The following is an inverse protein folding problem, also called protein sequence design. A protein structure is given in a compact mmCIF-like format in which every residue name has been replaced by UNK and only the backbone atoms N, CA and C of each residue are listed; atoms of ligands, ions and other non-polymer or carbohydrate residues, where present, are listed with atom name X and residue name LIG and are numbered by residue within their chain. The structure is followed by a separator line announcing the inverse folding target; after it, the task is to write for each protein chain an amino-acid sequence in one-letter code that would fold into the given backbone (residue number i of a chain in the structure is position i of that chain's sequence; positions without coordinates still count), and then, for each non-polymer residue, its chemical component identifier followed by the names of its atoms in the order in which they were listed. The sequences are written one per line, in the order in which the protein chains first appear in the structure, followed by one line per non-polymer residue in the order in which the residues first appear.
data_IF_823293231686
#
_entry.id   IF_823293231686
#
_cell.length_a   1.000
_cell.length_b   1.000
_cell.length_c   1.000
_cell.angle_alpha   90.00
_cell.angle_beta   90.00
_cell.angle_gamma   90.00
#
_symmetry.space_group_name_H-M   'P 1'
#
loop_
_entity.id
_entity.type
_entity.pdbx_description
1 polymer ?
#
# COMPACT_ATOMS: atom_id res chain seq x y z
N UNK A 1 22.19 68.80 10.55
CA UNK A 1 21.78 68.85 9.14
C UNK A 1 22.73 68.54 7.85
N UNK A 2 22.92 68.39 7.07
CA UNK A 2 23.92 67.93 6.14
C UNK A 2 24.39 66.83 5.43
N UNK A 3 24.12 65.92 5.02
CA UNK A 3 24.31 65.16 3.53
C UNK A 3 26.06 65.70 3.04
N UNK A 4 26.65 64.59 2.47
CA UNK A 4 26.82 64.10 1.47
C UNK A 4 28.18 64.25 0.43
N UNK A 5 28.69 63.37 -0.10
CA UNK A 5 29.89 62.68 -1.01
C UNK A 5 31.15 63.76 -0.91
N UNK A 6 32.41 63.08 -1.12
CA UNK A 6 32.64 61.35 -1.97
C UNK A 6 33.35 61.50 -2.98
N UNK A 7 34.83 61.39 -2.74
CA UNK A 7 35.37 61.19 -3.92
C UNK A 7 36.99 59.84 -3.45
N UNK A 8 37.25 59.12 -4.19
CA UNK A 8 38.04 58.29 -4.12
C UNK A 8 39.37 58.62 -4.75
N UNK A 9 40.84 58.20 -4.26
CA UNK A 9 41.43 57.54 -5.28
C UNK A 9 42.67 57.17 -4.84
N UNK A 10 43.08 55.98 -5.29
CA UNK A 10 44.78 55.37 -4.96
C UNK A 10 45.66 54.76 -3.80
N UNK A 11 46.37 53.50 -3.93
CA UNK A 11 47.38 53.08 -4.02
C UNK A 11 47.68 52.10 -4.45
N UNK A 12 49.10 52.07 -5.44
CA UNK A 12 49.02 51.15 -6.46
C UNK A 12 49.73 49.37 -5.85
N UNK A 13 49.89 48.96 -6.56
CA UNK A 13 51.06 47.47 -7.13
C UNK A 13 52.12 47.45 -6.42
N UNK A 14 52.46 46.26 -5.93
CA UNK A 14 53.87 45.09 -6.13
C UNK A 14 53.84 43.53 -5.72
N UNK A 15 53.60 42.73 -6.42
CA UNK A 15 54.67 42.42 -7.08
C UNK A 15 56.07 41.82 -5.90
N UNK A 16 56.38 40.59 -5.99
CA UNK A 16 56.59 39.43 -7.17
C UNK A 16 56.55 38.07 -6.92
N UNK A 17 56.64 37.19 -7.27
CA UNK A 17 57.31 35.78 -7.87
C UNK A 17 57.54 34.86 -7.17
N UNK A 18 58.04 33.25 -7.03
CA UNK A 18 58.61 32.38 -8.34
C UNK A 18 57.93 31.39 -8.37
N UNK A 19 57.91 30.27 -9.14
CA UNK A 19 57.84 28.81 -9.30
C UNK A 19 57.46 28.15 -10.45
N UNK A 20 57.57 28.33 -11.58
CA UNK A 20 57.34 27.55 -12.46
C UNK A 20 57.30 25.70 -12.26
N UNK A 21 56.44 25.28 -12.67
CA UNK A 21 57.06 23.56 -13.75
C UNK A 21 55.98 22.89 -14.30
N UNK A 22 56.18 22.95 -15.49
CA UNK A 22 55.49 22.42 -16.57
C UNK A 22 55.77 20.79 -16.32
N UNK A 23 54.83 20.01 -16.97
CA UNK A 23 55.37 18.42 -17.13
C UNK A 23 54.51 18.53 -18.77
N UNK A 24 55.71 17.98 -19.28
CA UNK A 24 55.22 17.66 -20.79
C UNK A 24 55.90 16.31 -20.96
N UNK A 25 54.39 15.31 -21.68
CA UNK A 25 54.98 14.26 -22.72
C UNK A 25 55.60 12.95 -22.12
N UNK A 26 54.72 12.16 -22.57
CA UNK A 26 55.45 10.39 -23.44
C UNK A 26 55.42 9.79 -22.20
N UNK A 27 54.44 8.49 -22.66
CA UNK A 27 54.71 7.07 -22.89
C UNK A 27 53.17 6.63 -23.15
N UNK A 28 52.23 6.58 -24.33
CA UNK A 28 52.18 5.44 -25.38
C UNK A 28 51.87 4.62 -24.91
N UNK A 29 50.22 4.14 -25.84
CA UNK A 29 49.57 2.64 -26.47
C UNK A 29 48.89 2.18 -25.44
N UNK A 30 47.57 1.71 -25.90
CA UNK A 30 47.03 1.24 -27.03
C UNK A 30 45.36 1.75 -26.92
N UNK A 31 44.59 2.28 -27.76
CA UNK A 31 43.69 1.74 -29.15
C UNK A 31 42.84 0.83 -28.77
N UNK A 32 41.56 0.53 -29.30
CA UNK A 32 40.33 1.38 -30.09
C UNK A 32 39.27 1.22 -29.81
N UNK A 33 38.29 1.88 -30.10
CA UNK A 33 37.53 2.11 -30.91
C UNK A 33 36.25 0.71 -30.74
N UNK A 34 35.14 2.03 -30.95
CA UNK A 34 33.56 1.32 -30.41
C UNK A 34 33.59 0.52 -31.91
N UNK A 35 32.41 -0.62 -32.22
CA UNK A 35 31.31 -0.60 -33.93
C UNK A 35 32.23 -2.07 -34.77
N UNK A 36 30.79 -2.85 -34.52
CA UNK A 36 30.54 -3.71 -35.98
C UNK A 36 29.66 -4.48 -35.28
N UNK A 37 27.69 -4.32 -35.50
CA UNK A 37 27.17 -4.92 -35.66
C UNK A 37 26.98 -6.48 -36.16
N UNK A 38 26.04 -7.70 -35.28
CA UNK A 38 26.46 -8.64 -36.05
C UNK A 38 25.53 -9.67 -35.28
N UNK A 39 24.51 -10.14 -36.29
CA UNK A 39 23.11 -10.41 -35.37
C UNK A 39 24.22 -12.19 -34.92
N UNK A 40 23.93 -12.72 -34.11
CA UNK A 40 23.96 -14.01 -33.24
C UNK A 40 22.66 -15.49 -32.86
N UNK A 41 22.06 -16.17 -33.33
CA UNK A 41 21.36 -16.99 -32.78
C UNK A 41 21.64 -17.49 -31.77
N UNK A 42 20.92 -17.10 -30.48
CA UNK A 42 21.18 -18.25 -29.28
C UNK A 42 20.49 -19.51 -29.42
N UNK A 43 20.71 -20.83 -29.46
CA UNK A 43 20.23 -21.92 -29.14
C UNK A 43 20.30 -22.45 -27.61
N UNK A 44 19.55 -22.70 -27.16
CA UNK A 44 19.37 -22.75 -25.70
C UNK A 44 19.78 -24.52 -25.65
N UNK A 45 20.70 -24.63 -25.04
CA UNK A 45 21.35 -25.75 -24.11
C UNK A 45 20.73 -25.80 -22.51
N UNK A 46 19.60 -26.55 -22.74
CA UNK A 46 19.34 -26.88 -21.44
C UNK A 46 20.08 -28.21 -20.62
N UNK A 47 21.07 -27.55 -19.59
CA UNK A 47 21.54 -28.52 -18.71
C UNK A 47 20.66 -28.87 -17.74
N UNK A 48 20.89 -30.31 -17.65
CA UNK A 48 20.42 -31.36 -16.72
C UNK A 48 20.38 -31.15 -15.64
N UNK A 49 20.09 -30.81 -14.34
CA UNK A 49 21.09 -30.86 -13.01
C UNK A 49 21.22 -32.46 -12.83
N UNK A 50 22.11 -33.29 -12.40
CA UNK A 50 22.49 -34.32 -11.73
C UNK A 50 21.85 -34.38 -9.96
N UNK A 51 20.99 -34.88 -9.88
CA UNK A 51 20.76 -34.92 -8.34
C UNK A 51 22.04 -36.40 -7.60
N UNK A 52 23.01 -35.57 -7.20
CA UNK A 52 23.46 -36.40 -6.19
C UNK A 52 22.46 -36.50 -4.69
N UNK A 53 22.20 -38.33 -4.81
CA UNK A 53 22.09 -38.78 -3.32
C UNK A 53 22.90 -39.47 -2.46
N UNK A 54 23.56 -39.03 -1.46
CA UNK A 54 24.36 -39.66 -0.63
C UNK A 54 23.08 -40.69 0.48
N UNK A 55 23.09 -41.85 -0.01
CA UNK A 55 22.91 -42.81 0.61
C UNK A 55 24.17 -43.95 0.94
N UNK A 56 24.10 -43.82 2.49
CA UNK A 56 25.28 -45.08 3.03
C UNK A 56 25.21 -46.50 2.77
N UNK A 57 26.28 -46.46 3.11
CA UNK A 57 27.10 -47.96 1.85
C UNK A 57 26.32 -49.55 2.66
N UNK A 58 25.83 -49.96 1.87
CA UNK A 58 26.24 -51.20 1.75
C UNK A 58 25.55 -52.53 0.63
N UNK A 59 26.12 -52.42 -0.80
CA UNK A 59 26.42 -53.92 -1.17
C UNK A 59 26.75 -53.72 -2.29
N UNK A 60 27.59 -53.88 -3.03
CA UNK A 60 28.48 -54.56 -4.02
C UNK A 60 27.31 -55.46 -5.19
N UNK A 61 27.29 -55.59 -5.96
CA UNK A 61 27.51 -56.25 -7.22
C UNK A 61 26.47 -56.01 -8.49
N UNK A 62 27.90 -56.16 -9.18
CA UNK A 62 28.18 -56.52 -11.31
C UNK A 62 26.87 -55.61 -11.64
N UNK A 63 28.11 -54.60 -12.23
CA UNK A 63 27.59 -53.80 -13.37
C UNK A 63 27.69 -54.69 -14.64
N UNK A 64 26.79 -55.15 -15.38
CA UNK A 64 27.32 -55.74 -17.10
C UNK A 64 26.29 -54.84 -17.93
N UNK A 65 27.16 -54.36 -18.81
CA UNK A 65 26.66 -53.53 -20.25
C UNK A 65 25.48 -54.53 -20.41
N UNK A 66 24.19 -54.07 -20.38
CA UNK A 66 23.55 -53.93 -21.53
C UNK A 66 23.24 -52.61 -22.86
N UNK A 67 23.58 -52.25 -23.70
CA UNK A 67 22.95 -51.07 -24.13
C UNK A 67 21.71 -51.88 -25.04
N UNK A 68 20.95 -51.71 -24.45
CA UNK A 68 19.09 -51.36 -25.39
C UNK A 68 18.85 -49.88 -25.07
N UNK A 69 18.82 -49.86 -26.43
CA UNK A 69 18.17 -48.01 -27.53
C UNK A 69 16.94 -48.25 -26.24
N UNK A 70 16.67 -47.74 -25.91
CA UNK A 70 14.77 -47.50 -25.23
C UNK A 70 14.32 -46.68 -26.23
N UNK A 71 13.64 -46.86 -27.46
CA UNK A 71 12.82 -46.30 -28.56
C UNK A 71 11.84 -45.29 -27.63
N UNK A 72 11.96 -44.32 -28.50
CA UNK A 72 10.91 -43.10 -28.25
C UNK A 72 9.69 -43.23 -27.49
N UNK A 73 9.15 -44.27 -27.80
CA UNK A 73 7.40 -44.36 -27.06
C UNK A 73 7.43 -44.88 -26.13
N UNK A 74 8.33 -45.44 -25.56
CA UNK A 74 8.34 -45.68 -24.06
C UNK A 74 8.75 -44.66 -22.87
N UNK A 75 9.29 -43.36 -23.61
CA UNK A 75 9.56 -42.30 -22.80
C UNK A 75 7.92 -41.75 -22.12
N UNK A 76 6.97 -41.65 -22.97
CA UNK A 76 6.12 -40.98 -23.40
C UNK A 76 5.00 -41.72 -22.02
N UNK A 77 5.09 -42.71 -21.46
CA UNK A 77 4.21 -43.31 -20.99
C UNK A 77 4.27 -43.60 -19.54
N UNK A 78 6.09 -42.78 -18.67
CA UNK A 78 6.19 -42.72 -17.96
C UNK A 78 5.92 -41.11 -17.75
N UNK A 79 5.58 -40.48 -18.26
CA UNK A 79 5.54 -38.71 -18.40
C UNK A 79 3.63 -38.93 -17.90
N UNK A 80 3.41 -39.53 -17.70
CA UNK A 80 1.75 -39.38 -17.97
C UNK A 80 1.12 -39.57 -15.95
N UNK A 81 2.05 -39.47 -15.47
CA UNK A 81 1.50 -39.93 -14.05
C UNK A 81 2.45 -39.20 -12.64
N UNK A 82 2.72 -37.84 -13.40
CA UNK A 82 3.56 -36.37 -12.49
C UNK A 82 2.81 -34.93 -12.78
N UNK A 83 1.68 -34.87 -13.23
CA UNK A 83 1.06 -33.40 -13.61
C UNK A 83 0.20 -33.22 -12.67
N UNK A 84 1.02 -33.07 -11.50
CA UNK A 84 -0.01 -32.12 -10.10
C UNK A 84 -0.44 -30.96 -11.48
N UNK A 85 -1.95 -30.79 -11.86
CA UNK A 85 -2.34 -29.14 -12.51
C UNK A 85 -2.23 -28.34 -11.19
N UNK A 86 -0.74 -27.66 -11.00
CA UNK A 86 -1.46 -26.05 -10.67
C UNK A 86 -2.16 -25.21 -11.22
N UNK A 87 -3.07 -24.66 -11.62
CA UNK A 87 -3.82 -23.95 -11.85
C UNK A 87 -2.92 -22.95 -11.34
N UNK A 88 -2.18 -22.21 -12.58
CA UNK A 88 -1.74 -20.76 -12.65
C UNK A 88 -2.19 -20.49 -12.90
N UNK A 89 -3.10 -19.28 -11.23
CA UNK A 89 -3.83 -18.34 -10.71
C UNK A 89 -3.56 -17.48 -12.29
N UNK A 90 -4.23 -17.01 -13.30
CA UNK A 90 -4.33 -16.68 -14.67
C UNK A 90 -4.97 -15.14 -14.03
N UNK A 91 -3.07 -14.11 -14.09
CA UNK A 91 -3.63 -12.63 -13.87
C UNK A 91 -3.70 -11.91 -14.93
N UNK A 92 -5.08 -11.42 -14.76
CA UNK A 92 -5.22 -10.64 -15.50
C UNK A 92 -4.77 -9.22 -15.77
N UNK A 93 -4.63 -8.34 -16.76
CA UNK A 93 -3.96 -7.47 -17.13
C UNK A 93 -4.60 -6.27 -16.05
N UNK A 94 -4.33 -5.19 -16.00
CA UNK A 94 -4.63 -4.42 -15.51
C UNK A 94 -5.96 -3.35 -16.07
N UNK A 95 -7.22 -3.01 -15.23
CA UNK A 95 -8.22 -2.20 -15.66
C UNK A 95 -7.93 -0.89 -15.29
N UNK A 96 -7.82 0.31 -16.46
CA UNK A 96 -7.56 1.45 -16.13
C UNK A 96 -8.90 2.52 -15.84
N UNK A 97 -8.83 2.81 -14.27
CA UNK A 97 -10.20 3.88 -14.14
C UNK A 97 -10.27 4.70 -14.35
N UNK A 98 -11.26 4.88 -15.06
CA UNK A 98 -11.11 6.37 -15.82
C UNK A 98 -12.78 7.13 -15.18
N UNK A 99 -12.41 8.24 -15.66
CA UNK A 99 -14.10 9.23 -15.17
C UNK A 99 -15.17 8.85 -15.83
N UNK A 100 -15.56 7.77 -16.65
CA UNK A 100 -16.58 7.58 -17.00
C UNK A 100 -16.89 5.54 -16.27
N UNK A 101 -15.54 5.32 -15.69
CA UNK A 101 -15.70 4.12 -15.12
C UNK A 101 -16.97 4.40 -13.85
N UNK A 102 -17.80 3.19 -14.34
CA UNK A 102 -19.21 2.54 -13.75
C UNK A 102 -18.73 1.89 -12.69
N UNK A 103 -19.85 0.94 -11.87
CA UNK A 103 -19.82 -0.46 -10.96
C UNK A 103 -21.20 -0.89 -11.33
N UNK A 104 -20.48 -2.43 -11.22
CA UNK A 104 -22.52 -2.82 -11.27
C UNK A 104 -22.81 -2.55 -10.07
N UNK A 105 -24.23 -2.31 -9.99
CA UNK A 105 -25.19 -2.08 -9.07
C UNK A 105 -25.22 -2.77 -7.89
N UNK A 106 -24.69 -4.19 -7.22
CA UNK A 106 -25.37 -5.40 -7.22
C UNK A 106 -23.64 -5.87 -6.43
N UNK A 107 -23.38 -5.26 -5.12
CA UNK A 107 -22.31 -5.62 -4.50
C UNK A 107 -22.15 -7.06 -3.96
N UNK A 108 -21.17 -8.10 -4.02
CA UNK A 108 -21.20 -9.21 -3.23
C UNK A 108 -20.44 -9.02 -2.07
N UNK A 109 -21.04 -9.86 -1.28
CA UNK A 109 -20.17 -10.17 -0.23
C UNK A 109 -18.64 -10.77 -0.06
N UNK A 110 -17.97 -10.69 0.00
CA UNK A 110 -16.34 -11.40 -0.55
C UNK A 110 -15.83 -11.95 1.01
N UNK A 111 -15.94 -11.66 2.13
CA UNK A 111 -15.61 -11.69 3.74
C UNK A 111 -16.42 -11.33 4.57
N UNK A 112 -16.68 -11.98 5.87
CA UNK A 112 -18.00 -11.70 6.86
C UNK A 112 -19.35 -12.01 6.05
N UNK A 113 -19.89 -10.86 6.93
CA UNK A 113 -21.90 -11.19 6.55
C UNK A 113 -22.07 -12.38 6.85
N UNK A 114 -21.72 -13.03 7.79
CA UNK A 114 -22.36 -14.40 8.63
C UNK A 114 -22.55 -14.10 10.04
N UNK A 115 -23.16 -12.96 10.19
CA UNK A 115 -22.81 -11.77 11.35
C UNK A 115 -21.81 -11.43 12.48
N UNK A 116 -21.77 -10.25 13.04
CA UNK A 116 -20.94 -10.45 14.26
C UNK A 116 -19.97 -11.62 14.97
N UNK A 117 -18.55 -11.81 15.01
CA UNK A 117 -18.28 -12.68 15.91
C UNK A 117 -17.36 -13.01 15.56
N UNK A 118 -15.79 -14.05 16.44
CA UNK A 118 -14.83 -13.96 15.76
C UNK A 118 -14.35 -15.51 15.01
N UNK A 119 -15.95 -16.35 14.56
CA UNK A 119 -15.24 -17.67 14.03
C UNK A 119 -14.80 -17.01 12.18
N UNK A 120 -13.91 -18.38 11.85
CA UNK A 120 -13.09 -17.52 10.85
C UNK A 120 -14.08 -17.14 9.37
N UNK A 121 -15.70 -17.37 9.90
CA UNK A 121 -16.49 -16.73 8.65
C UNK A 121 -17.06 -15.65 8.58
N UNK A 122 -16.83 -14.85 10.25
CA UNK A 122 -17.53 -13.61 10.66
C UNK A 122 -16.35 -12.64 10.64
N UNK A 123 -16.88 -11.36 11.16
CA UNK A 123 -15.66 -10.31 11.08
C UNK A 123 -16.59 -9.47 12.45
N UNK A 124 -15.60 -8.97 13.37
CA UNK A 124 -16.24 -7.85 14.54
C UNK A 124 -15.77 -6.85 14.25
N UNK A 125 -16.38 -5.83 13.94
CA UNK A 125 -16.13 -4.24 13.20
C UNK A 125 -14.40 -4.08 12.71
N UNK A 126 -14.57 -4.75 11.90
CA UNK A 126 -13.98 -4.67 10.25
C UNK A 126 -13.68 -2.94 9.70
N UNK A 127 -12.28 -2.56 10.07
CA UNK A 127 -12.40 -0.91 9.96
C UNK A 127 -11.04 -0.64 8.41
N UNK A 128 -10.13 -1.83 8.42
CA UNK A 128 -9.47 -1.22 7.50
C UNK A 128 -9.25 -2.41 6.52
N UNK A 129 -8.93 -2.62 4.99
CA UNK A 129 -8.53 -3.61 4.25
C UNK A 129 -7.18 -3.03 3.28
N UNK A 130 -6.76 -4.35 2.85
CA UNK A 130 -5.71 -4.08 2.07
C UNK A 130 -5.89 -5.15 0.84
N UNK A 131 -5.75 -5.06 -0.30
CA UNK A 131 -5.90 -5.78 -1.45
C UNK A 131 -4.76 -6.30 -2.13
N UNK A 132 -4.48 -7.53 -1.93
CA UNK A 132 -3.46 -8.20 -2.22
C UNK A 132 -3.55 -8.83 -4.13
N UNK A 133 -3.37 -8.21 -4.96
CA UNK A 133 -4.01 -8.21 -5.92
C UNK A 133 -2.50 -9.87 -6.47
N UNK A 134 -1.36 -9.93 -6.04
CA UNK A 134 -0.35 -11.11 -6.82
C UNK A 134 -0.54 -12.76 -6.12
N UNK A 135 -1.67 -12.38 -4.48
CA UNK A 135 -1.50 -13.17 -4.08
C UNK A 135 -3.08 -13.65 -4.10
N UNK A 136 -3.84 -12.82 -4.76
CA UNK A 136 -5.22 -13.16 -4.92
C UNK A 136 -6.32 -13.09 -3.82
N UNK A 137 -5.49 -11.94 -2.96
CA UNK A 137 -6.70 -12.06 -1.13
C UNK A 137 -6.69 -10.32 -1.13
N UNK A 138 -7.32 -10.78 -0.01
CA UNK A 138 -7.54 -9.43 0.84
C UNK A 138 -7.60 -9.51 2.31
N UNK A 139 -6.64 -8.08 2.62
CA UNK A 139 -6.29 -8.64 4.07
C UNK A 139 -7.11 -7.51 4.89
N UNK A 140 -7.85 -8.19 6.26
CA UNK A 140 -9.02 -7.04 6.83
C UNK A 140 -8.32 -6.87 8.12
N UNK A 141 -8.93 -5.71 8.78
CA UNK A 141 -8.85 -5.70 10.13
C UNK A 141 -9.61 -5.37 10.99
N UNK A 142 -9.44 -6.57 11.31
CA UNK A 142 -10.99 -7.36 12.44
C UNK A 142 -11.05 -6.68 13.63
N UNK A 143 -11.23 -5.30 13.98
CA UNK A 143 -10.81 -4.50 15.28
C UNK A 143 -11.09 -4.69 16.24
N UNK A 144 -12.31 -5.24 16.36
CA UNK A 144 -12.54 -5.76 17.78
C UNK A 144 -12.62 -7.23 18.20
N UNK A 145 -12.10 -8.09 17.68
CA UNK A 145 -11.29 -8.92 17.54
C UNK A 145 -10.15 -8.98 17.69
N UNK A 146 -9.26 -7.89 17.37
CA UNK A 146 -7.87 -7.98 17.72
C UNK A 146 -6.88 -8.59 16.47
N UNK A 147 -7.66 -8.89 15.56
CA UNK A 147 -6.68 -9.24 14.54
C UNK A 147 -6.82 -8.72 13.06
N UNK A 148 -5.66 -9.51 11.96
CA UNK A 148 -5.75 -9.34 11.30
C UNK A 148 -6.06 -10.66 10.33
N UNK A 149 -7.00 -10.55 9.34
CA UNK A 149 -7.51 -11.52 9.21
C UNK A 149 -7.37 -11.78 7.28
N UNK A 150 -6.78 -12.52 6.57
CA UNK A 150 -6.38 -12.88 5.20
C UNK A 150 -8.08 -13.87 4.96
N UNK A 151 -7.86 -13.36 3.52
CA UNK A 151 -9.12 -13.82 2.83
C UNK A 151 -8.56 -14.28 1.27
N UNK A 152 -8.57 -15.31 0.78
CA UNK A 152 -8.23 -15.44 -0.34
C UNK A 152 -9.53 -15.35 -1.51
N UNK A 153 -9.45 -14.65 -2.70
CA UNK A 153 -10.51 -14.33 -3.08
C UNK A 153 -11.80 -15.89 -3.67
N UNK A 154 -12.91 -15.24 -3.30
CA UNK A 154 -14.09 -16.58 -2.93
C UNK A 154 -14.32 -17.64 -2.31
N UNK A 155 -13.10 -17.70 -0.62
CA UNK A 155 -13.20 -18.29 0.24
C UNK A 155 -14.16 -17.81 1.12
N UNK A 156 -14.63 -19.14 1.79
CA UNK A 156 -15.71 -18.80 2.96
C UNK A 156 -15.53 -19.10 4.20
N UNK A 157 -14.26 -18.80 4.13
CA UNK A 157 -13.24 -18.48 5.67
C UNK A 157 -12.24 -17.72 5.43
N UNK A 158 -11.40 -17.48 6.52
CA UNK A 158 -10.42 -15.87 6.56
C UNK A 158 -9.65 -17.07 7.45
N UNK A 159 -8.21 -16.86 7.07
CA UNK A 159 -7.03 -17.00 8.04
C UNK A 159 -6.49 -15.75 8.76
N UNK A 160 -6.24 -16.31 10.06
CA UNK A 160 -5.58 -15.07 11.69
C UNK A 160 -4.19 -15.07 10.51
N UNK A 161 -3.72 -13.75 10.15
CA UNK A 161 -2.34 -13.57 9.87
C UNK A 161 -1.32 -12.54 11.03
N UNK A 162 -2.22 -12.14 11.63
CA UNK A 162 -1.65 -11.50 12.51
C UNK A 162 -2.60 -11.10 14.11
N UNK A 163 -2.14 -11.51 15.23
CA UNK A 163 -3.17 -11.34 16.40
C UNK A 163 -3.99 -12.38 16.42
N UNK A 164 -4.94 -12.06 17.04
CA UNK A 164 -6.21 -13.65 17.49
C UNK A 164 -5.53 -13.80 18.82
N UNK A 165 -4.26 -13.79 19.40
CA UNK A 165 -3.90 -14.59 21.07
C UNK A 165 -4.47 -13.74 21.71
N UNK A 166 -5.76 -12.86 22.14
CA UNK A 166 -6.56 -12.33 22.81
C UNK A 166 -5.80 -10.81 22.59
N UNK A 167 -6.81 -9.99 23.62
CA UNK A 167 -6.44 -8.18 23.39
C UNK A 167 -5.24 -8.19 24.40
N UNK A 168 -3.87 -7.77 23.83
CA UNK A 168 -2.51 -7.14 24.63
C UNK A 168 -1.40 -6.79 23.41
N UNK A 169 -0.65 -6.52 24.63
CA UNK A 169 0.20 -5.45 24.38
C UNK A 169 1.46 -6.23 23.53
N UNK A 170 1.56 -8.12 24.28
CA UNK A 170 2.65 -8.65 23.77
C UNK A 170 2.80 -8.42 22.35
N UNK A 171 3.98 -9.01 21.65
CA UNK A 171 4.79 -8.87 20.73
C UNK A 171 3.80 -9.20 19.56
N UNK A 172 3.17 -10.37 20.26
CA UNK A 172 1.95 -11.23 18.86
C UNK A 172 0.40 -10.90 19.52
N UNK A 173 0.47 -9.60 20.09
CA UNK A 173 -0.53 -9.53 20.25
C UNK A 173 -1.25 -8.05 19.92
N UNK A 174 -2.73 -7.58 19.46
CA UNK A 174 -2.77 -6.48 18.75
C UNK A 174 -4.19 -5.92 20.13
N UNK A 175 -4.09 -4.54 20.13
CA UNK A 175 -5.17 -4.24 20.65
C UNK A 175 -5.92 -2.72 19.37
N UNK A 176 -7.27 -2.95 19.05
CA UNK A 176 -7.76 -2.40 18.52
C UNK A 176 -6.99 -2.14 17.39
N UNK A 177 -6.63 -2.35 16.00
CA UNK A 177 -5.79 -2.63 15.36
C UNK A 177 -6.96 -1.63 13.96
N UNK A 178 -6.13 -0.50 13.48
CA UNK A 178 -6.63 0.21 12.24
C UNK A 178 -6.51 0.02 11.01
N UNK A 179 -5.29 -0.07 10.64
CA UNK A 179 -5.18 -0.10 9.36
C UNK A 179 -4.17 -1.20 8.99
N UNK A 180 -3.94 -2.07 8.13
CA UNK A 180 -3.02 -2.40 7.30
C UNK A 180 -2.28 -2.09 6.13
N UNK A 181 -1.35 -2.43 5.77
CA UNK A 181 -0.92 -2.37 4.82
C UNK A 181 0.63 -3.13 4.57
N UNK A 182 0.88 -3.95 3.04
CA UNK A 182 2.10 -4.49 3.39
C UNK A 182 3.29 -3.24 2.80
N UNK A 183 4.44 -4.24 3.09
CA UNK A 183 5.55 -3.14 2.80
C UNK A 183 6.16 -3.27 0.77
N UNK A 184 7.07 -2.43 0.44
CA UNK A 184 7.09 -2.63 -0.79
C UNK A 184 7.34 -3.77 -1.38
N UNK A 185 8.15 -4.55 -0.83
CA UNK A 185 8.51 -6.21 -1.26
C UNK A 185 7.17 -7.24 -0.72
N UNK A 186 6.71 -6.71 -0.30
CA UNK A 186 5.01 -7.18 0.25
C UNK A 186 5.43 -8.75 1.24
N UNK A 187 6.87 -8.60 1.72
CA UNK A 187 6.87 -9.34 2.67
C UNK A 187 6.47 -9.70 4.33
N UNK A 188 6.22 -8.17 4.29
CA UNK A 188 5.50 -7.61 5.75
C UNK A 188 4.12 -7.24 5.42
N UNK A 189 3.17 -7.30 6.60
CA UNK A 189 2.33 -6.79 6.95
C UNK A 189 3.05 -5.67 7.79
N UNK A 190 2.21 -4.49 7.85
CA UNK A 190 2.48 -3.15 8.55
C UNK A 190 1.40 -2.80 9.02
N UNK A 191 1.12 -3.09 10.18
CA UNK A 191 -0.04 -3.02 11.08
C UNK A 191 -0.20 -2.32 11.93
N UNK A 192 -1.39 -0.79 11.72
CA UNK A 192 -1.18 -0.14 12.78
C UNK A 192 -2.19 -0.48 13.85
N UNK A 193 -1.44 -0.83 15.19
CA UNK A 193 -1.36 -1.04 16.52
C UNK A 193 -2.44 -0.12 17.54
N UNK A 194 -3.13 0.96 17.16
CA UNK A 194 -3.53 1.87 17.50
C UNK A 194 -3.76 2.06 19.16
N UNK A 195 -4.92 1.14 19.66
CA UNK A 195 -4.95 1.51 21.32
C UNK A 195 -3.15 1.27 22.31
N UNK A 196 -2.50 0.36 21.76
CA UNK A 196 -1.15 0.15 22.21
C UNK A 196 -0.15 1.31 21.59
N UNK A 197 -1.03 2.02 20.62
CA UNK A 197 0.18 3.23 20.37
C UNK A 197 1.37 2.27 19.63
N UNK A 198 1.27 1.86 18.56
CA UNK A 198 2.76 1.46 18.11
C UNK A 198 2.16 1.15 16.66
N UNK A 199 3.04 0.89 15.43
CA UNK A 199 3.18 0.44 14.36
C UNK A 199 3.77 -0.85 14.47
N UNK A 200 3.36 -2.19 13.94
CA UNK A 200 4.16 -3.28 14.00
C UNK A 200 4.44 -3.60 12.71
N UNK A 201 5.31 -4.54 12.65
CA UNK A 201 5.89 -5.49 11.34
C UNK A 201 5.68 -6.58 11.61
N UNK A 202 4.97 -7.32 11.08
CA UNK A 202 4.63 -8.49 10.85
C UNK A 202 5.12 -9.45 9.68
N UNK A 203 6.13 -10.50 9.61
CA UNK A 203 6.19 -10.99 8.40
C UNK A 203 5.32 -12.27 8.19
N UNK A 204 4.83 -12.37 6.59
CA UNK A 204 4.22 -13.37 6.05
C UNK A 204 4.70 -14.75 6.02
N UNK A 205 6.25 -14.84 6.15
CA UNK A 205 6.85 -16.14 5.80
C UNK A 205 6.82 -16.71 7.43
N UNK A 206 7.70 -16.32 8.29
CA UNK A 206 8.12 -16.34 9.62
C UNK A 206 6.94 -15.67 10.19
N UNK A 207 6.06 -15.92 11.38
CA UNK A 207 5.41 -16.17 12.33
C UNK A 207 5.90 -15.75 13.85
N UNK A 208 7.16 -16.07 14.15
CA UNK A 208 7.60 -15.44 15.26
C UNK A 208 8.85 -13.68 14.58
N UNK A 209 8.66 -13.61 13.86
CA UNK A 209 9.50 -12.46 13.52
C UNK A 209 8.33 -11.43 13.43
N UNK A 210 8.04 -10.86 14.79
CA UNK A 210 7.66 -9.59 14.70
C UNK A 210 8.43 -8.41 15.23
N UNK A 211 8.45 -7.01 15.08
CA UNK A 211 9.15 -6.35 15.16
C UNK A 211 8.05 -4.73 15.24
N UNK A 212 8.35 -3.48 16.97
CA UNK A 212 8.04 -2.84 17.04
C UNK A 212 8.99 -1.63 15.75
N UNK A 213 8.62 -1.16 14.79
CA UNK A 213 8.58 -0.34 13.93
C UNK A 213 8.37 0.97 14.88
N UNK A 214 7.43 1.67 15.02
CA UNK A 214 7.30 3.00 15.66
C UNK A 214 6.60 2.93 16.88
N UNK A 215 7.28 2.92 18.29
CA UNK A 215 6.53 2.81 19.03
C UNK A 215 5.66 4.71 19.62
N UNK A 216 4.90 4.60 20.51
CA UNK A 216 4.69 5.85 20.94
C UNK A 216 3.38 6.75 20.35
N UNK A 217 2.94 5.83 18.94
CA UNK A 217 2.38 6.89 17.88
C UNK A 217 0.79 6.19 18.05
N UNK A 218 -0.28 6.98 18.21
CA UNK A 218 -1.37 6.84 17.97
C UNK A 218 -2.23 6.88 16.05
N UNK A 219 -1.58 6.19 15.37
CA UNK A 219 -1.95 5.44 13.81
C UNK A 219 -3.24 5.31 13.90
N UNK A 220 -3.78 5.98 12.49
CA UNK A 220 -4.96 5.75 12.31
C UNK A 220 -5.35 5.09 10.64
N UNK A 221 -4.16 6.54 9.80
CA UNK A 221 -3.89 5.57 8.57
C UNK A 221 -2.31 5.03 8.01
N UNK A 222 -1.79 4.47 7.31
CA UNK A 222 -0.94 4.13 6.31
C UNK A 222 -0.17 3.93 5.15
N UNK A 223 0.66 4.43 4.88
CA UNK A 223 1.02 4.69 3.72
C UNK A 223 1.86 4.42 2.97
N UNK A 224 2.59 4.03 2.04
CA UNK A 224 3.91 3.53 1.66
C UNK A 224 4.05 4.35 -0.17
N UNK A 225 5.41 5.12 0.16
CA UNK A 225 5.61 5.26 -1.04
C UNK A 225 6.55 4.30 -2.11
N UNK A 226 6.67 4.80 -3.70
CA UNK A 226 7.27 4.09 -4.01
C UNK A 226 8.82 3.98 -3.55
N UNK A 227 9.37 4.46 -2.66
CA UNK A 227 10.76 4.30 -2.40
C UNK A 227 10.81 3.18 -1.07
N UNK A 228 9.79 3.01 -0.56
CA UNK A 228 9.53 2.09 0.37
C UNK A 228 9.19 2.77 1.96
N UNK A 229 9.00 4.04 1.58
CA UNK A 229 9.28 4.92 2.83
C UNK A 229 7.88 5.43 3.34
N UNK A 230 7.46 5.07 5.09
CA UNK A 230 6.06 4.61 4.86
C UNK A 230 5.52 6.09 5.95
N UNK A 231 4.33 6.39 5.65
CA UNK A 231 3.75 7.86 5.93
C UNK A 231 2.83 6.76 7.20
N UNK A 232 2.22 8.11 8.07
CA UNK A 232 1.44 7.49 9.00
C UNK A 232 0.65 8.73 9.78
N UNK A 233 -0.74 8.59 9.48
CA UNK A 233 -1.66 9.81 10.07
C UNK A 233 -1.57 9.72 11.61
N UNK A 234 -1.09 10.36 12.31
CA UNK A 234 -1.19 10.60 13.54
C UNK A 234 -2.17 11.21 14.56
N UNK A 235 -3.17 10.81 14.78
CA UNK A 235 -4.42 11.49 15.39
C UNK A 235 -4.39 11.98 16.43
N UNK A 236 -3.36 12.30 17.33
CA UNK A 236 -2.83 12.48 18.65
C UNK A 236 -2.48 13.81 18.49
N UNK A 237 -1.11 13.81 16.95
CA UNK A 237 -0.34 15.03 17.20
C UNK A 237 -1.48 15.67 15.74
N UNK A 238 -2.28 15.66 15.18
CA UNK A 238 -2.90 15.79 14.26
C UNK A 238 -1.85 15.92 13.02
N UNK A 239 -0.51 14.95 12.81
CA UNK A 239 0.22 15.16 12.24
C UNK A 239 0.09 13.87 10.75
N UNK A 240 0.30 14.36 10.04
CA UNK A 240 1.14 13.12 9.00
C UNK A 240 2.77 13.26 8.69
N UNK A 241 3.53 12.35 9.32
CA UNK A 241 4.69 12.19 9.41
C UNK A 241 5.19 11.05 8.35
N UNK A 242 6.43 10.91 7.72
CA UNK A 242 7.28 10.19 6.73
C UNK A 242 7.99 9.50 7.92
N UNK A 243 8.28 8.44 7.75
CA UNK A 243 8.90 7.82 8.26
C UNK A 243 10.32 6.93 7.19
N UNK A 244 12.11 7.15 7.01
CA UNK A 244 12.38 5.89 6.34
C UNK A 244 13.05 4.68 7.18
N UNK A 245 13.42 4.03 6.99
CA UNK A 245 14.03 2.17 7.28
C UNK A 245 15.01 2.54 8.21
N UNK A 246 14.80 2.60 9.54
CA UNK A 246 15.30 3.19 10.89
C UNK A 246 14.59 4.43 11.17
N UNK A 247 14.32 4.75 11.16
CA UNK A 247 13.71 6.48 11.47
C UNK A 247 12.34 6.08 12.68
N UNK A 248 12.72 7.03 13.97
CA UNK A 248 12.01 6.44 15.01
C UNK A 248 11.01 7.58 15.26
N UNK A 249 11.21 8.81 14.61
CA UNK A 249 10.52 10.22 14.83
C UNK A 249 9.70 10.84 13.76
N UNK A 250 10.24 10.37 12.48
CA UNK A 250 9.69 10.64 11.01
C UNK A 250 9.96 12.46 10.98
N UNK A 251 9.63 12.80 9.72
CA UNK A 251 9.80 14.28 9.44
C UNK A 251 8.32 14.67 9.36
N UNK A 252 7.86 15.45 10.03
CA UNK A 252 6.51 16.05 9.37
C UNK A 252 5.78 16.63 7.92
N UNK A 253 4.89 15.90 7.51
CA UNK A 253 4.45 16.41 5.82
C UNK A 253 3.67 17.29 5.57
N UNK A 254 2.67 17.10 6.67
CA UNK A 254 1.41 17.88 6.83
C UNK A 254 1.09 17.92 8.30
N UNK A 255 -0.01 19.25 8.40
CA UNK A 255 -0.58 19.71 9.74
C UNK A 255 0.25 20.30 10.85
N UNK A 256 1.57 20.54 10.37
CA UNK A 256 2.84 21.66 11.19
C UNK A 256 2.21 21.99 12.40
N UNK A 257 1.22 23.18 11.75
CA UNK A 257 0.70 23.99 13.04
C UNK A 257 -0.53 23.74 13.68
N UNK A 258 -0.58 21.89 13.82
CA UNK A 258 -1.74 21.40 14.91
C UNK A 258 -2.82 21.59 14.53
N UNK A 259 -3.56 21.54 15.89
CA UNK A 259 -5.14 20.81 15.43
C UNK A 259 -6.18 22.56 14.73
N UNK A 260 -6.79 22.57 13.82
CA UNK A 260 -7.14 23.87 13.28
C UNK A 260 -7.63 23.81 11.68
N UNK A 261 -8.55 24.38 11.08
CA UNK A 261 -8.96 24.48 9.88
C UNK A 261 -7.99 25.12 8.75
N UNK A 262 -6.87 25.91 9.12
CA UNK A 262 -6.31 26.35 8.17
C UNK A 262 -5.47 25.79 7.22
N UNK A 263 -4.84 25.99 5.83
CA UNK A 263 -4.35 25.07 4.97
C UNK A 263 -3.19 24.63 5.47
N UNK A 264 -2.65 24.93 6.50
CA UNK A 264 -1.17 24.08 7.01
C UNK A 264 -1.64 23.56 8.53
N UNK A 265 -3.07 22.90 8.81
CA UNK A 265 -3.45 22.54 9.89
C UNK A 265 -4.25 21.24 9.91
N UNK A 266 -4.54 20.34 10.79
CA UNK A 266 -5.09 19.72 10.40
C UNK A 266 -5.88 18.64 11.72
N UNK A 267 -6.79 18.32 11.86
CA UNK A 267 -8.27 17.74 12.90
C UNK A 267 -8.26 16.54 12.54
N UNK A 268 -7.94 15.70 13.39
CA UNK A 268 -7.56 14.11 13.70
C UNK A 268 -8.05 13.31 12.26
N UNK A 269 -6.31 13.75 11.23
CA UNK A 269 -6.24 13.01 10.13
C UNK A 269 -6.91 11.30 10.20
N UNK A 270 -7.78 10.63 9.45
CA UNK A 270 -8.11 9.33 9.50
C UNK A 270 -7.42 8.35 8.42
N UNK A 271 -7.31 9.01 7.26
CA UNK A 271 -6.90 8.40 6.46
C UNK A 271 -5.95 9.32 5.28
N UNK A 272 -4.62 8.87 4.69
CA UNK A 272 -4.15 8.91 3.54
C UNK A 272 -3.54 8.02 3.14
N UNK A 273 -3.36 8.67 1.53
CA UNK A 273 -3.24 7.84 0.17
C UNK A 273 -1.71 8.75 -0.03
N UNK A 274 -0.57 8.18 -0.44
CA UNK A 274 0.47 9.38 -1.47
C UNK A 274 0.69 8.65 -2.69
N UNK A 275 1.15 9.88 -3.23
CA UNK A 275 1.31 9.15 -5.07
C UNK A 275 2.30 9.23 -5.52
N UNK A 276 2.35 8.90 -6.93
CA UNK A 276 3.77 8.72 -7.14
C UNK A 276 4.83 9.83 -7.14
N UNK A 277 4.27 10.89 -7.06
CA UNK A 277 5.32 12.43 -6.76
C UNK A 277 5.14 12.38 -5.04
N UNK A 278 4.67 11.95 -4.60
CA UNK A 278 4.79 11.86 -2.93
C UNK A 278 3.94 12.41 -2.30
N UNK A 279 3.33 13.25 -3.49
CA UNK A 279 2.30 14.19 -2.50
C UNK A 279 1.06 13.52 -1.42
N UNK A 280 0.84 13.77 -0.25
CA UNK A 280 0.05 13.44 0.56
C UNK A 280 -1.46 13.80 0.57
N UNK A 281 -2.68 13.03 0.17
CA UNK A 281 -3.67 13.06 0.73
C UNK A 281 -4.65 12.97 1.65
N UNK A 282 -4.87 13.29 2.29
CA UNK A 282 -5.64 13.46 3.57
C UNK A 282 -7.09 13.65 3.64
N UNK A 283 -7.63 12.41 4.20
CA UNK A 283 -8.78 12.66 5.67
C UNK A 283 -8.74 13.68 6.50
N UNK A 284 -9.24 15.24 6.53
CA UNK A 284 -9.07 16.11 7.59
C UNK A 284 -10.51 15.91 8.50
N UNK A 285 -10.30 14.27 9.00
CA UNK A 285 -11.86 14.10 8.92
C UNK A 285 -13.08 15.23 10.18
N UNK A 286 -12.26 15.46 11.11
CA UNK A 286 -13.02 16.82 11.89
C UNK A 286 -13.20 18.20 11.43
N UNK A 287 -12.30 18.22 10.41
CA UNK A 287 -12.80 19.43 9.57
C UNK A 287 -13.98 19.30 8.50
N UNK A 288 -14.27 17.86 8.12
CA UNK A 288 -14.84 17.58 7.12
C UNK A 288 -14.52 17.80 5.62
N UNK A 289 -13.11 17.39 5.30
CA UNK A 289 -12.19 18.04 4.05
C UNK A 289 -11.72 17.25 3.52
N UNK A 290 -10.92 16.85 2.12
CA UNK A 290 -9.73 15.90 1.87
C UNK A 290 -9.23 17.27 1.40
N UNK A 291 -7.80 17.09 1.86
CA UNK A 291 -6.87 17.69 1.41
C UNK A 291 -5.43 17.05 0.78
N UNK A 292 -4.78 18.08 -0.14
CA UNK A 292 -3.54 17.13 -0.81
C UNK A 292 -2.68 18.57 -0.80
N UNK A 293 -1.89 17.63 0.25
CA UNK A 293 -0.04 18.43 0.29
C UNK A 293 1.10 17.91 -0.89
N UNK A 294 1.61 18.92 -1.64
CA UNK A 294 2.36 18.36 -2.97
C UNK A 294 3.77 18.45 -1.99
N UNK A 295 4.74 17.63 -2.36
CA UNK A 295 6.10 17.51 -1.85
C UNK A 295 7.03 18.36 -1.52
N UNK A 296 7.03 18.40 0.06
CA UNK A 296 7.64 19.92 0.71
C UNK A 296 6.62 21.62 0.40
N UNK A 297 5.41 21.21 0.25
CA UNK A 297 4.51 22.04 0.54
C UNK A 297 4.12 22.93 2.14
N UNK A 298 3.86 24.03 1.81
CA UNK A 298 3.92 24.18 3.23
C UNK A 298 2.37 24.32 4.06
N UNK A 299 1.41 24.20 3.11
CA UNK A 299 0.19 24.37 3.29
C UNK A 299 -0.50 23.43 1.88
N UNK A 300 -2.11 22.75 2.50
CA UNK A 300 -2.73 22.08 1.66
C UNK A 300 -3.42 22.56 0.68
N UNK A 301 -3.65 21.91 -0.56
CA UNK A 301 -5.20 22.55 -0.68
C UNK A 301 -6.57 21.79 -0.61
N UNK A 302 -7.85 22.28 -0.49
CA UNK A 302 -8.57 21.63 -0.59
C UNK A 302 -9.30 21.07 -1.92
N UNK A 303 -9.18 19.05 -1.98
CA UNK A 303 -9.39 18.75 -3.25
C UNK A 303 -10.95 18.36 -2.92
N UNK A 304 -11.53 17.71 -2.08
CA UNK A 304 -13.22 17.44 -2.16
C UNK A 304 -13.35 18.38 -0.48
N UNK A 305 -14.09 19.62 -0.87
CA UNK A 305 -14.63 20.07 0.15
C UNK A 305 -16.10 18.69 0.40
N UNK A 306 -15.51 18.65 2.09
CA UNK A 306 -17.20 17.98 2.46
C UNK A 306 -18.31 18.71 2.68
N UNK A 307 -19.72 18.17 2.60
CA UNK A 307 -20.84 19.05 3.19
C UNK A 307 -20.82 19.49 4.34
N UNK A 308 -20.55 20.82 4.84
CA UNK A 308 -20.88 21.57 5.77
C UNK A 308 -22.12 21.60 6.19
N UNK A 309 -22.82 20.55 6.88
CA UNK A 309 -23.90 20.27 7.63
C UNK A 309 -24.35 21.74 8.62
N UNK A 310 -24.96 22.59 8.59
CA UNK A 310 -25.06 23.42 9.29
C UNK A 310 -26.04 23.16 10.58
N UNK A 311 -26.16 21.92 10.69
CA UNK A 311 -26.98 21.36 11.97
C UNK A 311 -26.40 20.39 12.87
N UNK A 312 -25.31 20.38 13.00
CA UNK A 312 -24.20 19.19 13.38
C UNK A 312 -22.97 19.29 13.65
N UNK A 313 -22.40 20.27 14.97
CA UNK A 313 -20.86 20.34 14.45
C UNK A 313 -20.02 19.66 15.00
N UNK A 314 -20.53 18.39 14.35
CA UNK A 314 -20.02 16.55 14.94
C UNK A 314 -20.37 15.84 16.03
N UNK A 315 -20.84 14.68 16.22
CA UNK A 315 -20.42 13.37 16.72
C UNK A 315 -20.20 12.27 15.67
N UNK A 316 -20.67 11.83 14.90
CA UNK A 316 -20.17 10.68 13.90
C UNK A 316 -20.15 10.92 12.26
N UNK A 317 -20.28 12.12 11.78
CA UNK A 317 -20.48 12.18 10.31
C UNK A 317 -19.23 12.68 9.88
N UNK A 318 -19.12 13.18 8.25
CA UNK A 318 -18.02 13.34 7.38
C UNK A 318 -17.12 12.50 7.24
N UNK A 319 -17.04 12.29 5.67
CA UNK A 319 -14.86 11.36 5.02
C UNK A 319 -14.48 10.64 6.59
N UNK A 320 -14.20 9.17 5.97
CA UNK A 320 -13.80 8.43 7.07
C UNK A 320 -12.20 8.27 6.02
N UNK A 321 -12.31 7.20 5.15
CA UNK A 321 -11.54 6.89 4.41
C UNK A 321 -11.39 7.30 3.12
N UNK A 322 -10.33 7.60 2.28
CA UNK A 322 -9.87 7.79 0.20
C UNK A 322 -9.07 6.65 -0.07
N UNK A 323 -9.17 6.61 -1.02
CA UNK A 323 -8.26 6.21 -2.22
C UNK A 323 -8.05 7.64 -3.50
N UNK A 324 -7.12 6.47 -4.50
CA UNK A 324 -6.63 7.65 -5.08
C UNK A 324 -6.67 6.68 -6.33
N UNK A 325 -7.49 6.81 -7.42
CA UNK A 325 -7.08 6.52 -8.67
C UNK A 325 -5.64 7.18 -9.25
N UNK A 326 -5.07 5.92 -10.73
CA UNK A 326 -4.40 6.86 -11.49
C UNK A 326 -4.39 8.24 -12.01
N UNK A 327 -5.81 8.33 -12.40
CA UNK A 327 -6.18 9.83 -13.35
C UNK A 327 -6.36 10.92 -12.06
N UNK A 328 -6.19 11.13 -10.72
CA UNK A 328 -6.26 11.53 -9.62
C UNK A 328 -7.36 11.58 -9.27
N UNK A 329 -8.66 11.01 -9.34
CA UNK A 329 -10.00 10.97 -8.87
C UNK A 329 -10.14 10.60 -7.50
N UNK A 330 -10.99 11.39 -6.64
CA UNK A 330 -10.50 10.55 -5.26
C UNK A 330 -11.74 9.88 -4.73
N UNK A 331 -11.56 8.87 -4.29
CA UNK A 331 -12.82 7.93 -3.69
C UNK A 331 -13.00 8.40 -2.18
N UNK A 332 -14.02 8.27 -1.69
CA UNK A 332 -14.25 8.48 -0.08
C UNK A 332 -14.90 7.23 0.01
N UNK A 333 -15.17 7.19 1.29
CA UNK A 333 -16.27 6.43 2.13
C UNK A 333 -17.02 8.01 2.84
N UNK A 334 -18.58 7.95 2.56
CA UNK A 334 -19.14 9.09 3.34
C UNK A 334 -20.02 8.31 4.09
N UNK A 335 -19.29 8.66 5.31
CA UNK A 335 -20.14 7.85 6.42
C UNK A 335 -21.12 8.39 7.16
N UNK A 336 -21.93 9.10 6.30
CA UNK A 336 -23.20 10.25 7.02
C UNK A 336 -24.55 9.95 5.78
N UNK A 337 -23.88 9.75 4.64
CA UNK A 337 -24.87 9.45 3.53
C UNK A 337 -24.88 7.94 3.02
N UNK A 338 -23.82 6.84 3.95
CA UNK A 338 -24.19 5.69 3.67
C UNK A 338 -23.47 4.98 2.33
N UNK A 339 -22.47 5.90 1.90
CA UNK A 339 -22.37 6.24 0.53
C UNK A 339 -20.94 6.24 0.23
N UNK A 340 -19.88 5.51 -1.01
CA UNK A 340 -18.60 6.00 -1.74
C UNK A 340 -18.66 7.08 -2.67
N UNK A 341 -18.30 8.29 -2.41
CA UNK A 341 -18.58 9.65 -3.37
C UNK A 341 -16.97 9.72 -4.15
N UNK A 342 -16.90 10.56 -5.42
CA UNK A 342 -16.03 10.51 -6.16
C UNK A 342 -16.03 11.96 -6.35
N UNK A 343 -14.90 12.33 -6.37
CA UNK A 343 -14.57 13.75 -7.09
C UNK A 343 -13.51 13.60 -7.81
N UNK A 344 -13.26 14.14 -9.52
CA UNK A 344 -12.14 14.16 -10.22
C UNK A 344 -11.79 15.45 -10.09
N UNK A 345 -10.32 15.18 -10.32
CA UNK A 345 -9.66 16.33 -10.17
C UNK A 345 -10.42 18.01 -10.89
N UNK A 346 -10.17 18.35 -9.45
CA UNK A 346 -10.73 20.60 -9.80
C UNK A 346 -12.34 20.30 -9.93
N UNK A 347 -12.88 19.05 -9.78
CA UNK A 347 -14.57 19.34 -9.27
C UNK A 347 -14.89 19.86 -7.76
N UNK A 348 -15.52 20.54 -7.83
CA UNK A 348 -16.41 21.26 -6.44
C UNK A 348 -17.23 20.66 -5.64
N UNK A 349 -18.23 19.50 -6.48
CA UNK A 349 -18.90 18.52 -6.09
C UNK A 349 -18.60 17.39 -6.27
N UNK A 350 -19.04 15.95 -5.35
CA UNK A 350 -19.21 14.73 -5.80
C UNK A 350 -20.13 14.40 -5.96
N UNK A 351 -19.36 12.78 -7.00
CA UNK A 351 -20.62 12.26 -7.62
C UNK A 351 -20.85 10.97 -6.73
N UNK A 352 -21.80 10.35 -6.31
CA UNK A 352 -21.74 8.75 -5.47
C UNK A 352 -22.06 7.89 -6.67
N UNK A 353 -21.13 6.97 -6.36
CA UNK A 353 -20.22 5.76 -7.05
C UNK A 353 -20.90 4.20 -6.60
N UNK A 354 -21.29 4.67 -5.42
CA UNK A 354 -21.81 3.17 -5.15
C UNK A 354 -22.34 3.57 -3.75
N UNK A 355 -23.23 2.64 -2.94
CA UNK A 355 -23.98 3.01 -2.17
C UNK A 355 -25.48 3.69 -2.63
N UNK A 356 -26.77 3.60 -1.12
CA UNK A 356 -27.88 4.08 -1.28
C UNK A 356 -28.17 5.01 -0.41
N UNK A 357 -28.28 6.41 -0.68
CA UNK A 357 -28.42 6.84 0.63
C UNK A 357 -29.19 7.10 2.16
N UNK A 358 -29.03 5.63 2.47
CA UNK A 358 -29.39 5.29 3.22
C UNK A 358 -29.30 3.93 3.75
N UNK A 359 -29.00 3.92 4.88
CA UNK A 359 -28.19 2.51 5.92
C UNK A 359 -28.84 1.33 5.80
N UNK A 360 -28.37 0.20 5.72
CA UNK A 360 -29.15 -0.92 4.82
C UNK A 360 -28.03 -1.96 4.93
N UNK A 361 -28.77 -3.64 4.79
CA UNK A 361 -27.66 -4.51 4.95
C UNK A 361 -27.74 -5.12 3.00
N UNK A 362 -29.00 -4.44 2.32
CA UNK A 362 -28.93 -4.73 0.45
C UNK A 362 -27.58 -4.76 -0.15
N UNK A 363 -27.49 -5.53 -0.90
CA UNK A 363 -26.03 -5.02 -1.84
C UNK A 363 -25.77 -4.15 -2.36
N UNK A 364 -26.48 -2.64 -2.40
CA UNK A 364 -26.49 -1.76 -2.65
C UNK A 364 -26.44 -0.87 -1.18
N UNK A 365 -26.52 -1.02 -0.02
CA UNK A 365 -26.53 -0.43 1.47
C UNK A 365 -25.20 -0.80 2.10
N UNK A 366 -25.03 0.39 2.55
CA UNK A 366 -24.44 0.34 3.84
C UNK A 366 -24.74 0.46 5.03
N UNK A 367 -23.88 0.14 6.12
CA UNK A 367 -24.11 0.40 7.63
C UNK A 367 -23.06 0.99 8.19
N UNK A 368 -22.24 2.32 8.20
CA UNK A 368 -20.92 3.12 8.70
C UNK A 368 -20.17 2.67 7.79
N UNK A 369 -19.57 2.43 6.21
CA UNK A 369 -18.53 2.48 5.33
C UNK A 369 -17.38 2.91 6.34
N UNK A 370 -16.63 2.53 6.53
CA UNK A 370 -14.64 2.51 7.15
C UNK A 370 -13.57 2.92 6.21
N UNK A 371 -13.59 1.44 5.22
CA UNK A 371 -12.71 2.10 4.58
C UNK A 371 -13.03 1.30 3.25
N UNK A 372 -12.20 2.04 1.89
CA UNK A 372 -12.06 1.55 0.47
C UNK A 372 -10.85 0.87 -0.40
N UNK A 373 -10.93 0.01 -0.85
CA UNK A 373 -9.70 -0.35 -1.81
C UNK A 373 -10.18 -0.51 -2.99
N UNK A 374 -9.32 -0.68 -4.39
CA UNK A 374 -9.40 -1.08 -5.60
C UNK A 374 -8.55 -2.73 -6.03
N UNK A 375 -9.11 -3.81 -6.12
CA UNK A 375 -8.00 -4.30 -7.30
C UNK A 375 -7.28 -3.96 -8.58
N UNK A 376 -6.19 -4.13 -9.10
CA UNK A 376 -5.85 -4.09 -10.57
C UNK A 376 -7.00 -4.17 -11.62
N UNK A 377 -7.96 -5.00 -11.70
CA UNK A 377 -8.88 -4.81 -12.53
C UNK A 377 -10.11 -3.85 -12.06
N UNK A 378 -9.81 -2.95 -11.08
CA UNK A 378 -10.86 -1.82 -11.27
C UNK A 378 -12.09 -2.30 -10.27
N UNK A 379 -12.08 -3.40 -9.58
CA UNK A 379 -13.09 -3.46 -9.01
C UNK A 379 -12.86 -2.29 -7.55
N UNK A 380 -14.34 -2.23 -6.74
CA UNK A 380 -14.20 -1.48 -5.47
C UNK A 380 -14.91 -2.30 -4.67
N UNK A 381 -13.65 -2.36 -3.19
CA UNK A 381 -13.87 -3.00 -2.22
C UNK A 381 -14.01 -1.79 -0.82
N UNK A 382 -15.70 -2.31 -0.14
CA UNK A 382 -15.83 -1.40 0.48
C UNK A 382 -15.55 -2.28 2.22
N UNK A 383 -15.08 -1.81 3.22
CA UNK A 383 -15.58 -2.37 4.80
C UNK A 383 -16.85 -1.41 5.13
N UNK A 384 -18.00 -2.47 4.67
CA UNK A 384 -19.11 -2.16 5.66
C UNK A 384 -19.13 -2.51 7.14
N UNK A 385 -19.09 -1.90 7.84
CA UNK A 385 -18.31 -1.96 9.35
C UNK A 385 -19.03 -2.63 10.21
N UNK A 386 -20.67 -1.93 10.00
CA UNK A 386 -21.39 -2.42 10.99
C UNK A 386 -22.48 -3.10 10.29
N UNK A 387 -22.36 -3.45 9.42
CA UNK A 387 -23.42 -4.66 8.85
C UNK A 387 -22.11 -6.20 8.95
N UNK A 388 -20.53 -5.69 9.53
CA UNK A 388 -19.19 -6.92 9.71
C UNK A 388 -18.82 -7.62 8.43
N UNK A 389 -19.05 -6.90 6.93
CA UNK A 389 -18.53 -7.50 6.11
C UNK A 389 -18.00 -6.59 4.76
N UNK A 390 -17.32 -7.48 4.20
CA UNK A 390 -16.75 -6.59 2.67
C UNK A 390 -17.89 -6.76 1.85
N UNK A 391 -18.22 -5.41 1.12
CA UNK A 391 -18.97 -5.62 -0.16
C UNK A 391 -17.84 -5.56 -1.33
N UNK A 392 -17.71 -6.25 -2.55
CA UNK A 392 -16.99 -5.80 -3.63
C UNK A 392 -18.14 -5.37 -5.10
N UNK A 393 -17.91 -4.30 -5.02
CA UNK A 393 -18.53 -3.89 -6.51
C UNK A 393 -17.26 -4.02 -7.71
N UNK A 394 -18.11 -5.04 -9.08
CA UNK A 394 -17.35 -5.01 -10.24
C UNK A 394 -17.59 -4.47 -11.06
N UNK A 395 -16.56 -4.02 -12.05
CA UNK A 395 -16.48 -2.57 -13.16
C UNK A 395 -17.77 -3.04 -13.87
N UNK A 396 -18.37 -1.74 -14.23
CA UNK A 396 -19.60 -2.32 -15.28
C UNK A 396 -19.06 -1.80 -16.62
N UNK A 397 -18.76 -2.71 -17.32
CA UNK A 397 -17.99 -2.53 -19.04
C UNK A 397 -18.56 -2.09 -19.99
N UNK A 398 -20.23 -2.61 -19.90
CA UNK A 398 -21.15 -2.25 -21.11
C UNK A 398 -21.88 -0.86 -21.03
#
# INVERSE_FOLDING_TARGET
MNNRVGVDESVEVNSNTTGSRTLYEHFRKRKFIWIISSIILIAVIIAVPTIIITGNNNEMEKASTVTEMLTTTEITTQITTSTTTTKSKQILPPVIINNNTKWKQNAVTVAGGNGQGSELNQLNWPVGIYVDDDDQSIYIVDSLNHRIVRWELDAKNGEIVAGGNERGKDIDQLDNPMDIILNKEKKYLIICDANNRRVMRWSRQNIDDQEILIPDIICWSLAIDNNGDLYIADMQSNLVRRFQQGDMVGIVVAGRHGTGNQLDQLDRPRSIFVDEYYSVYIADYFNNRVMKWLKYAAEGSIIAPGHASNENPNPLGSLISLTVDHMGNIYVSNWDNHQIMRWSPGAIEGTPVAGEKQSGSGSMQFMNPQDLSFDRQGNLYVVDKDNHRIQKFTIDLD
#
